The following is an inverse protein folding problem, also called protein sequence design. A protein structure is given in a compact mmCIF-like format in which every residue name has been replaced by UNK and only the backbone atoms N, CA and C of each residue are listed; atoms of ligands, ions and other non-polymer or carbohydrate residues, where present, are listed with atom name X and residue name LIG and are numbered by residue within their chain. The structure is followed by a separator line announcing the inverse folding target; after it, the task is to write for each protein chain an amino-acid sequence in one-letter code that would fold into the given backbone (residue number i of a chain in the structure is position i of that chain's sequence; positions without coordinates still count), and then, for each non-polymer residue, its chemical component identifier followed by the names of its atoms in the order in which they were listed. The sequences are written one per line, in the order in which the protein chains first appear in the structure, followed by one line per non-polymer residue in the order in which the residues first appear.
data_IF_226120246423
#
_entry.id   IF_226120246423
#
_cell.length_a   1.000
_cell.length_b   1.000
_cell.length_c   1.000
_cell.angle_alpha   90.00
_cell.angle_beta   90.00
_cell.angle_gamma   90.00
#
_symmetry.space_group_name_H-M   'P 1'
#
loop_
_entity.id
_entity.type
_entity.pdbx_description
1 polymer ?
#
# COMPACT_ATOMS: atom_id res chain seq x y z
N UNK A 1 18.54 -37.77 -19.56
CA UNK A 1 18.92 -36.61 -19.30
C UNK A 1 18.69 -35.20 -19.84
N UNK A 2 17.42 -34.96 -19.75
CA UNK A 2 16.79 -33.55 -20.17
C UNK A 2 16.93 -32.39 -19.59
N UNK A 3 17.44 -31.76 -19.83
CA UNK A 3 17.78 -30.28 -19.35
C UNK A 3 16.12 -29.48 -18.93
N UNK A 4 15.97 -29.45 -18.09
CA UNK A 4 14.75 -28.75 -17.34
C UNK A 4 15.34 -26.93 -17.84
N UNK A 5 14.94 -26.48 -18.32
CA UNK A 5 15.26 -24.72 -18.86
C UNK A 5 15.04 -24.41 -17.36
N UNK A 6 16.29 -23.90 -16.61
CA UNK A 6 16.37 -22.68 -15.70
C UNK A 6 15.32 -21.77 -15.00
N UNK A 7 14.44 -22.58 -14.05
CA UNK A 7 13.12 -21.77 -13.52
C UNK A 7 13.61 -20.22 -12.65
N UNK A 8 13.98 -19.04 -13.48
CA UNK A 8 14.37 -17.97 -13.28
C UNK A 8 13.71 -17.63 -12.38
N UNK A 9 14.04 -17.10 -11.19
CA UNK A 9 12.92 -16.65 -10.08
C UNK A 9 12.00 -15.93 -9.88
N UNK A 10 11.03 -15.75 -9.84
CA UNK A 10 10.09 -15.43 -10.20
C UNK A 10 10.31 -13.83 -8.96
N UNK A 11 9.75 -12.55 -10.06
CA UNK A 11 10.17 -11.45 -9.01
C UNK A 11 8.84 -11.67 -7.60
N UNK A 12 9.49 -10.67 -6.57
CA UNK A 12 8.60 -10.49 -6.14
C UNK A 12 7.46 -9.18 -6.02
N UNK A 13 5.97 -9.17 -5.86
CA UNK A 13 4.85 -8.69 -6.55
C UNK A 13 4.52 -7.85 -5.18
N UNK A 14 4.59 -6.54 -5.23
CA UNK A 14 4.27 -5.61 -4.49
C UNK A 14 2.75 -4.77 -4.98
N UNK A 15 2.19 -4.94 -3.96
CA UNK A 15 0.49 -4.41 -3.98
C UNK A 15 1.30 -2.85 -3.10
N UNK A 16 1.15 -1.67 -3.70
CA UNK A 16 0.45 -0.32 -3.57
C UNK A 16 -1.07 -0.07 -3.58
N UNK A 17 -1.14 0.70 -2.58
CA UNK A 17 -2.36 0.69 -1.63
C UNK A 17 -2.37 2.24 -1.63
N UNK A 18 -3.24 2.53 -2.58
CA UNK A 18 -3.23 4.32 -3.03
C UNK A 18 -4.59 5.29 -2.09
N UNK A 19 -4.41 5.72 -1.01
CA UNK A 19 -5.67 6.38 -0.48
C UNK A 19 -5.92 8.08 -0.79
N UNK A 20 -6.92 8.36 -0.88
CA UNK A 20 -7.22 9.81 -1.56
C UNK A 20 -6.37 11.02 -0.27
N UNK A 21 -5.51 11.28 -1.18
CA UNK A 21 -4.66 12.72 -0.02
C UNK A 21 -3.88 13.20 -0.91
N UNK A 22 -3.56 14.27 -0.86
CA UNK A 22 -3.04 15.99 -1.29
C UNK A 22 -2.02 15.27 -2.14
N UNK A 23 -1.25 14.29 -1.55
CA UNK A 23 0.05 13.50 -2.36
C UNK A 23 0.07 12.24 -2.83
N UNK A 24 -0.84 11.66 -3.36
CA UNK A 24 -1.36 10.45 -3.89
C UNK A 24 -0.38 11.00 -5.57
N UNK A 25 -0.71 11.27 -5.72
CA UNK A 25 -0.19 11.97 -7.32
C UNK A 25 0.85 11.41 -7.75
N UNK A 26 1.91 11.70 -6.63
CA UNK A 26 3.19 11.19 -6.09
C UNK A 26 3.79 9.54 -6.18
N UNK A 27 2.23 9.11 -6.40
CA UNK A 27 2.74 7.39 -5.77
C UNK A 27 3.73 6.90 -6.89
N UNK A 28 3.99 7.11 -7.88
CA UNK A 28 4.99 6.84 -9.02
C UNK A 28 6.34 6.57 -8.67
N UNK A 29 6.54 7.67 -7.45
CA UNK A 29 7.82 7.58 -6.78
C UNK A 29 8.27 6.28 -5.89
N UNK A 30 7.21 5.62 -5.31
CA UNK A 30 7.12 4.72 -4.87
C UNK A 30 7.58 3.16 -5.81
N UNK A 31 6.82 4.01 -6.90
CA UNK A 31 6.59 2.44 -7.81
C UNK A 31 7.75 2.43 -8.73
N UNK A 32 8.86 3.17 -8.58
CA UNK A 32 10.38 3.57 -9.28
C UNK A 32 11.23 2.81 -8.34
N UNK A 33 10.87 3.15 -7.08
CA UNK A 33 12.27 2.59 -6.42
C UNK A 33 11.76 1.41 -5.63
N UNK A 34 10.39 0.76 -5.95
CA UNK A 34 10.30 -0.70 -6.01
C UNK A 34 10.80 -1.55 -6.60
N UNK A 35 10.35 -1.02 -8.09
CA UNK A 35 11.06 -1.55 -9.45
C UNK A 35 12.57 -1.65 -9.48
N UNK A 36 13.57 -0.46 -9.14
CA UNK A 36 14.75 -0.30 -9.07
C UNK A 36 15.13 -1.51 -7.97
N UNK A 37 14.20 -1.97 -6.50
CA UNK A 37 14.95 -3.19 -5.88
C UNK A 37 14.54 -4.03 -6.56
N UNK A 38 14.01 -4.20 -8.14
CA UNK A 38 13.45 -5.58 -8.64
C UNK A 38 11.82 -6.21 -8.21
N UNK A 39 11.01 -5.78 -8.14
CA UNK A 39 9.76 -6.14 -7.41
C UNK A 39 8.98 -5.27 -8.60
N UNK A 40 8.13 -6.82 -9.28
CA UNK A 40 7.00 -5.83 -9.76
C UNK A 40 5.90 -5.51 -9.23
N UNK A 41 4.86 -4.37 -9.48
CA UNK A 41 3.84 -3.78 -8.92
C UNK A 41 2.98 -3.68 -9.33
N UNK A 42 1.90 -3.92 -8.80
CA UNK A 42 0.31 -3.79 -8.90
C UNK A 42 -0.18 -2.43 -8.06
N UNK A 43 -1.28 -1.80 -8.61
CA UNK A 43 -1.67 -0.39 -7.66
C UNK A 43 -3.60 -0.69 -7.46
N UNK A 44 -3.53 -1.28 -6.30
CA UNK A 44 -4.75 -0.96 -5.91
C UNK A 44 -5.92 0.91 -5.08
N UNK A 45 -6.28 1.59 -6.02
CA UNK A 45 -6.51 2.76 -5.26
C UNK A 45 -8.09 2.92 -4.43
N UNK A 46 -7.97 3.55 -3.40
CA UNK A 46 -9.29 3.35 -3.10
C UNK A 46 -10.33 4.01 -3.83
N UNK A 47 -11.67 4.08 -3.90
CA UNK A 47 -12.49 4.42 -4.57
C UNK A 47 -12.47 6.14 -4.74
N UNK A 48 -12.24 6.83 -3.63
CA UNK A 48 -11.62 8.36 -3.69
C UNK A 48 -10.46 8.50 -4.29
N UNK A 49 -8.92 7.42 -3.71
CA UNK A 49 -8.27 8.04 -4.10
C UNK A 49 -8.07 7.67 -5.86
N UNK A 50 -8.57 7.42 -6.43
CA UNK A 50 -8.21 6.94 -7.68
C UNK A 50 -8.70 8.17 -8.74
N UNK A 51 -9.30 9.45 -8.13
CA UNK A 51 -9.19 10.25 -8.54
C UNK A 51 -8.37 11.44 -8.34
N UNK A 52 -7.57 10.57 -7.53
CA UNK A 52 -5.81 11.61 -7.06
C UNK A 52 -5.05 11.43 -8.01
N UNK A 53 -4.70 10.40 -8.49
CA UNK A 53 -3.84 9.26 -9.43
C UNK A 53 -4.09 9.86 -11.06
N UNK A 54 -3.05 9.96 -11.66
CA UNK A 54 -2.70 9.36 -12.82
C UNK A 54 -3.04 7.90 -13.49
N UNK A 55 -3.89 7.87 -13.61
CA UNK A 55 -4.23 6.08 -13.78
C UNK A 55 -3.23 5.73 -15.56
N UNK A 56 -3.42 6.35 -16.76
CA UNK A 56 -3.42 6.05 -17.68
C UNK A 56 -1.23 6.49 -17.28
N UNK A 57 -1.04 6.82 -16.77
CA UNK A 57 1.05 7.08 -16.32
C UNK A 57 1.36 5.78 -15.47
N UNK A 58 0.59 5.96 -14.52
CA UNK A 58 0.61 4.31 -13.88
C UNK A 58 0.46 3.02 -14.13
N UNK A 59 -0.50 3.07 -15.15
CA UNK A 59 -0.71 1.45 -15.66
C UNK A 59 0.87 1.62 -17.09
N UNK A 60 0.88 2.43 -17.03
CA UNK A 60 2.09 2.44 -18.39
C UNK A 60 3.27 1.80 -17.77
N UNK A 61 3.56 2.77 -16.20
CA UNK A 61 5.02 2.64 -15.37
C UNK A 61 5.00 0.93 -14.87
N UNK A 62 3.50 0.50 -14.60
CA UNK A 62 3.50 -0.57 -13.98
C UNK A 62 3.42 -2.25 -15.08
N UNK A 63 2.87 -1.54 -16.15
CA UNK A 63 2.03 -2.72 -16.85
C UNK A 63 1.22 -3.29 -16.53
N UNK A 64 0.61 -3.63 -15.23
CA UNK A 64 -0.76 -3.79 -14.80
C UNK A 64 -2.18 -2.45 -14.53
N UNK A 65 -3.13 -3.29 -14.95
CA UNK A 65 -4.59 -1.84 -14.72
C UNK A 65 -4.41 -2.34 -13.02
N UNK A 66 -5.50 -0.58 -12.75
CA UNK A 66 -5.50 -0.12 -11.36
C UNK A 66 -6.63 -0.94 -11.16
N UNK A 67 -6.61 -1.56 -9.93
CA UNK A 67 -7.82 -1.63 -8.92
C UNK A 67 -8.42 -1.20 -8.32
N UNK A 68 -9.88 -0.58 -8.40
CA UNK A 68 -10.37 0.23 -7.56
C UNK A 68 -11.21 -0.54 -6.72
N UNK A 69 -12.11 -1.72 -7.28
CA UNK A 69 -13.71 -2.29 -7.21
C UNK A 69 -13.11 -3.82 -7.78
N UNK A 70 -14.48 -4.21 -6.87
CA UNK A 70 -14.20 -6.04 -7.17
C UNK A 70 -14.48 -6.55 -8.36
N UNK A 71 -14.22 -7.25 -8.77
CA UNK A 71 -14.09 -8.17 -10.67
C UNK A 71 -15.49 -8.87 -10.18
N UNK A 72 -16.24 -8.98 -11.47
CA UNK A 72 -17.18 -10.45 -11.00
C UNK A 72 -17.11 -11.39 -10.59
N UNK A 73 -17.37 -12.29 -10.13
CA UNK A 73 -17.61 -13.92 -10.66
C UNK A 73 -16.71 -14.40 -11.86
N UNK A 74 -16.08 -15.35 -11.61
CA UNK A 74 -15.47 -15.82 -12.57
C UNK A 74 -14.35 -14.97 -13.54
N UNK A 75 -14.11 -13.57 -13.35
CA UNK A 75 -13.27 -12.81 -14.23
C UNK A 75 -11.48 -13.46 -13.75
N UNK A 76 -10.98 -13.02 -14.73
CA UNK A 76 -9.78 -13.32 -14.54
C UNK A 76 -9.09 -12.44 -13.20
N UNK A 77 -7.99 -12.64 -12.38
CA UNK A 77 -7.09 -12.04 -11.65
C UNK A 77 -6.25 -11.12 -12.32
N UNK A 78 -6.80 -9.53 -12.48
CA UNK A 78 -6.02 -8.49 -12.64
C UNK A 78 -4.65 -8.43 -12.41
N UNK A 79 -4.34 -8.92 -11.01
CA UNK A 79 -3.09 -8.97 -10.40
C UNK A 79 -2.74 -10.12 -9.93
N UNK A 80 -1.04 -10.31 -10.26
CA UNK A 80 -0.50 -11.84 -9.31
C UNK A 80 -1.09 -11.49 -7.69
N UNK A 81 -0.94 -12.79 -6.97
CA UNK A 81 -0.61 -12.34 -5.82
C UNK A 81 0.47 -11.45 -4.94
N UNK A 82 -0.04 -10.76 -4.45
CA UNK A 82 0.93 -9.93 -3.36
C UNK A 82 1.96 -11.13 -2.49
N UNK A 83 3.54 -10.74 -2.64
CA UNK A 83 3.78 -10.92 -1.72
C UNK A 83 4.22 -9.78 -0.68
N UNK A 84 4.20 -8.79 -0.54
CA UNK A 84 3.97 -7.76 0.20
C UNK A 84 2.93 -5.96 -0.03
N UNK A 85 2.64 -5.73 0.90
CA UNK A 85 1.62 -4.58 0.36
C UNK A 85 2.31 -3.36 1.13
N UNK A 86 1.77 -2.32 0.55
CA UNK A 86 2.38 -0.90 0.66
C UNK A 86 1.34 0.43 0.90
N UNK A 87 0.90 0.12 1.99
CA UNK A 87 -0.34 1.48 1.80
C UNK A 87 0.21 3.16 2.45
N UNK A 88 0.51 3.52 0.92
CA UNK A 88 0.84 4.64 0.69
C UNK A 88 0.21 5.70 0.07
N UNK A 89 0.06 6.68 0.06
CA UNK A 89 -0.28 7.39 1.44
C UNK A 89 -1.13 6.67 1.68
N UNK A 90 -1.35 6.08 3.16
CA UNK A 90 -2.57 6.06 3.87
C UNK A 90 -3.23 7.27 4.36
N UNK A 91 -4.76 7.15 4.29
CA UNK A 91 -5.78 8.66 5.18
C UNK A 91 -6.04 8.05 6.64
N UNK A 92 -6.25 8.96 7.23
CA UNK A 92 -7.21 9.03 9.18
C UNK A 92 -8.16 7.37 8.50
N UNK A 93 -8.90 7.76 7.54
CA UNK A 93 -10.52 7.07 7.17
C UNK A 93 -10.01 5.57 6.88
N UNK A 94 -8.87 5.12 6.13
CA UNK A 94 -8.80 4.03 5.73
C UNK A 94 -8.21 3.46 6.69
N UNK A 95 -7.11 3.74 7.62
CA UNK A 95 -6.49 3.03 9.01
C UNK A 95 -7.37 2.53 10.20
N UNK A 96 -8.31 4.15 10.04
CA UNK A 96 -9.16 3.75 11.33
C UNK A 96 -10.28 2.48 10.73
N UNK A 97 -10.78 2.62 9.89
CA UNK A 97 -11.43 1.71 8.82
C UNK A 97 -11.05 0.42 9.06
N UNK A 98 -9.84 0.06 8.52
CA UNK A 98 -8.55 -1.26 8.52
C UNK A 98 -8.09 -1.72 9.70
N UNK A 99 -8.54 -0.84 10.99
CA UNK A 99 -7.83 -1.50 12.59
C UNK A 99 -9.18 -1.80 12.72
N UNK A 100 -10.50 -1.29 12.79
CA UNK A 100 -12.05 -1.92 12.77
C UNK A 100 -12.09 -3.17 12.34
N UNK A 101 -11.91 -3.74 11.00
CA UNK A 101 -12.08 -4.39 10.42
C UNK A 101 -13.44 -4.52 9.36
N UNK A 102 -13.34 -3.10 8.99
CA UNK A 102 -14.40 -2.86 8.23
C UNK A 102 -13.91 -3.08 6.50
N UNK A 103 -14.60 -3.38 5.93
CA UNK A 103 -13.97 -4.35 4.35
C UNK A 103 -14.99 -3.35 3.53
N UNK A 104 -14.76 -1.91 3.21
CA UNK A 104 -16.37 -1.30 2.58
C UNK A 104 -15.73 -1.24 1.27
N UNK A 105 -14.99 -1.23 1.25
CA UNK A 105 -13.78 -1.03 -0.67
C UNK A 105 -12.68 -2.05 -0.63
N UNK A 106 -12.45 -2.29 -1.87
CA UNK A 106 -11.53 -3.05 -2.05
C UNK A 106 -10.40 -3.36 -1.32
N UNK A 107 -9.82 -2.10 -1.34
CA UNK A 107 -8.25 -2.18 -0.38
C UNK A 107 -8.65 -2.37 0.52
N UNK A 108 -9.81 -2.02 1.18
CA UNK A 108 -10.15 -2.47 2.60
C UNK A 108 -10.04 -3.56 2.72
N UNK A 109 -10.57 -4.63 1.96
CA UNK A 109 -10.87 -5.96 2.24
C UNK A 109 -9.44 -6.97 1.77
N UNK A 110 -8.95 -6.03 0.87
CA UNK A 110 -7.51 -6.86 0.76
C UNK A 110 -6.33 -6.87 1.88
N UNK A 111 -6.62 -5.68 2.91
CA UNK A 111 -6.22 -5.38 3.89
C UNK A 111 -6.58 -5.88 5.30
N UNK A 112 -7.67 -5.99 5.09
CA UNK A 112 -8.50 -7.16 5.98
C UNK A 112 -7.93 -8.67 6.03
N UNK A 113 -7.55 -8.90 4.42
CA UNK A 113 -7.25 -10.33 4.45
C UNK A 113 -5.81 -10.81 4.67
N UNK A 114 -5.06 -9.47 4.50
CA UNK A 114 -3.81 -10.20 4.33
C UNK A 114 -2.98 -10.10 5.60
N UNK A 115 -3.43 -10.19 6.65
CA UNK A 115 -3.32 -10.20 8.13
C UNK A 115 -3.52 -12.19 8.26
N UNK A 116 -4.89 -12.85 7.38
CA UNK A 116 -5.01 -14.14 7.91
C UNK A 116 -4.01 -14.73 6.90
N UNK A 117 -3.76 -14.09 5.56
CA UNK A 117 -2.85 -14.72 4.13
C UNK A 117 -1.43 -14.74 4.97
N UNK A 118 -0.86 -13.64 6.25
CA UNK A 118 0.41 -13.33 6.78
C UNK A 118 1.16 -12.74 5.80
N UNK A 119 0.82 -11.77 5.01
CA UNK A 119 1.60 -10.88 3.95
C UNK A 119 2.01 -10.04 4.57
N UNK A 120 3.19 -9.65 4.55
CA UNK A 120 4.10 -8.26 5.22
C UNK A 120 3.20 -7.40 4.65
N UNK A 121 2.87 -6.18 5.56
CA UNK A 121 2.25 -4.74 5.41
C UNK A 121 2.91 -3.91 5.83
N UNK A 122 3.30 -2.46 5.17
CA UNK A 122 3.72 -1.26 5.80
C UNK A 122 2.81 -0.60 5.50
N UNK A 123 2.51 0.51 6.07
CA UNK A 123 1.47 1.73 6.26
C UNK A 123 2.37 3.15 6.05
N UNK A 124 1.90 3.88 5.47
CA UNK A 124 2.75 5.36 5.67
C UNK A 124 1.68 6.33 5.75
N UNK A 125 1.20 6.72 7.02
CA UNK A 125 -0.12 7.81 7.09
C UNK A 125 0.14 8.82 6.42
N UNK A 126 -0.29 9.67 6.20
CA UNK A 126 -0.63 11.08 5.59
C UNK A 126 -1.83 11.86 5.76
N UNK A 127 -1.47 12.48 7.04
CA UNK A 127 -2.63 13.31 7.47
C UNK A 127 -2.62 14.78 8.39
N UNK A 128 -3.43 15.26 8.73
CA UNK A 128 -2.86 16.48 9.18
C UNK A 128 -3.15 16.15 10.91
N UNK A 129 -2.52 17.09 11.78
CA UNK A 129 -2.38 16.85 13.34
C UNK A 129 -3.85 16.76 13.56
N UNK A 130 -4.84 17.44 13.32
CA UNK A 130 -6.05 17.68 14.11
C UNK A 130 -6.44 16.36 13.55
N UNK A 131 -6.47 15.74 12.82
CA UNK A 131 -6.80 13.74 12.57
C UNK A 131 -5.89 13.17 13.37
N UNK A 132 -4.19 13.01 13.72
CA UNK A 132 -4.00 12.51 14.35
C UNK A 132 -4.55 12.62 15.98
N UNK A 133 -4.85 13.86 15.82
CA UNK A 133 -5.30 14.34 17.60
C UNK A 133 -6.87 13.34 18.19
N UNK A 134 -6.80 12.86 17.39
CA UNK A 134 -8.53 11.88 16.85
C UNK A 134 -8.48 10.86 17.96
N UNK A 135 -8.80 10.18 19.01
CA UNK A 135 -8.20 8.97 20.13
C UNK A 135 -8.34 7.49 19.08
N UNK A 136 -9.29 7.66 17.99
CA UNK A 136 -9.62 6.54 17.46
C UNK A 136 -8.42 6.00 16.51
N UNK A 137 -7.55 7.59 16.02
CA UNK A 137 -6.30 7.33 15.08
C UNK A 137 -5.19 6.53 15.99
N UNK A 138 -4.85 6.84 17.13
CA UNK A 138 -3.60 6.38 18.20
C UNK A 138 -4.09 4.95 18.54
N UNK A 139 -5.44 4.85 18.70
CA UNK A 139 -6.00 2.83 19.33
C UNK A 139 -5.52 2.29 17.58
N UNK A 140 -6.19 3.03 16.47
CA UNK A 140 -5.98 2.29 15.25
C UNK A 140 -4.65 1.77 15.01
N UNK A 141 -3.96 3.03 15.28
CA UNK A 141 -1.97 2.56 14.98
C UNK A 141 -1.31 1.50 15.73
N UNK A 142 -2.21 1.44 16.99
CA UNK A 142 -1.95 0.69 18.09
C UNK A 142 -2.04 -1.08 17.44
N UNK A 143 -3.51 -0.87 17.14
CA UNK A 143 -3.93 -1.98 16.45
C UNK A 143 -3.77 -2.93 15.85
N UNK A 144 -2.95 -1.96 14.76
CA UNK A 144 -2.52 -2.20 13.26
C UNK A 144 -0.59 -2.80 13.86
N UNK A 145 -0.30 -2.22 15.02
CA UNK A 145 1.01 -2.58 15.25
C UNK A 145 0.81 -4.23 15.87
N UNK A 146 -0.34 -4.84 16.62
CA UNK A 146 -0.29 -5.98 17.33
C UNK A 146 -0.57 -6.51 16.21
N UNK A 147 -1.29 -5.89 15.28
CA UNK A 147 -1.60 -7.21 13.65
C UNK A 147 -0.21 -7.30 12.96
N UNK A 148 1.01 -6.75 13.40
CA UNK A 148 2.54 -7.05 12.83
C UNK A 148 2.27 -6.39 11.01
N UNK A 149 1.57 -5.03 11.51
CA UNK A 149 1.50 -3.92 9.93
C UNK A 149 3.10 -2.90 10.75
N UNK A 150 3.81 -2.93 9.47
CA UNK A 150 4.94 -1.74 9.52
C UNK A 150 4.11 -0.50 9.58
N UNK A 151 4.41 0.78 10.86
CA UNK A 151 4.14 1.97 10.74
C UNK A 151 4.93 3.27 10.06
N UNK A 152 4.84 3.85 9.33
CA UNK A 152 6.07 4.57 9.18
C UNK A 152 6.03 5.82 9.80
N UNK A 153 7.15 6.90 9.81
CA UNK A 153 8.00 8.03 10.45
C UNK A 153 6.88 8.96 10.01
N UNK A 154 6.08 9.32 9.12
CA UNK A 154 5.83 10.90 9.09
C UNK A 154 5.32 11.17 9.99
N UNK A 155 5.66 12.49 10.33
CA UNK A 155 4.76 12.99 11.09
C UNK A 155 3.62 13.76 10.53
N UNK A 156 2.64 13.93 11.54
CA UNK A 156 1.08 14.78 10.64
C UNK A 156 1.54 16.16 10.17
N UNK A 157 1.01 16.82 9.83
CA UNK A 157 1.63 17.70 9.08
C UNK A 157 0.21 19.06 9.94
N UNK A 158 0.56 20.21 10.37
CA UNK A 158 -0.20 21.59 10.05
C UNK A 158 -1.72 21.56 9.34
N UNK A 159 -2.86 21.31 10.18
CA UNK A 159 -4.26 21.84 9.30
C UNK A 159 -3.94 23.22 8.24
N UNK A 160 -4.72 22.88 6.76
CA UNK A 160 -4.54 24.26 5.80
C UNK A 160 -3.23 24.83 5.79
N UNK A 161 -1.82 23.81 6.16
CA UNK A 161 -0.47 24.27 5.25
C UNK A 161 -0.15 23.91 4.47
N UNK A 162 -1.34 23.55 3.50
CA UNK A 162 -0.79 22.90 1.97
C UNK A 162 -0.39 21.54 2.00
N UNK A 163 -0.15 21.12 3.19
CA UNK A 163 0.80 19.80 3.01
C UNK A 163 1.66 19.20 3.95
N UNK A 164 2.87 18.32 3.74
CA UNK A 164 4.05 18.47 4.14
C UNK A 164 4.59 17.04 3.00
N UNK A 165 4.13 17.10 1.87
CA UNK A 165 4.94 16.54 0.66
C UNK A 165 6.12 16.04 0.64
N UNK A 166 6.58 17.59 0.07
CA UNK A 166 8.43 17.47 0.90
C UNK A 166 9.00 17.02 1.70
N UNK A 167 8.63 16.31 2.84
CA UNK A 167 9.46 15.57 4.01
C UNK A 167 8.80 14.31 4.20
N UNK A 168 7.86 13.99 2.99
CA UNK A 168 6.86 12.37 2.25
C UNK A 168 8.35 11.35 2.22
N UNK A 169 8.82 10.27 3.11
CA UNK A 169 9.54 9.72 2.43
C UNK A 169 9.00 7.93 1.82
N UNK A 170 8.60 8.29 0.37
CA UNK A 170 7.60 7.21 -0.27
C UNK A 170 8.85 5.96 -0.08
N UNK A 171 10.16 5.78 -0.21
CA UNK A 171 11.37 4.66 0.06
C UNK A 171 10.71 3.82 1.64
N UNK A 172 10.57 5.05 2.66
CA UNK A 172 10.25 4.14 4.13
C UNK A 172 9.37 3.10 3.56
N UNK A 173 8.63 2.78 2.80
CA UNK A 173 7.43 1.42 2.96
C UNK A 173 8.41 0.49 2.41
N UNK A 174 9.29 0.27 1.59
CA UNK A 174 10.18 -0.61 0.56
C UNK A 174 11.15 -1.10 2.11
N UNK A 175 11.88 0.31 2.51
CA UNK A 175 12.78 0.08 3.96
C UNK A 175 11.89 -1.45 4.99
N UNK A 176 10.85 -0.48 5.35
CA UNK A 176 10.18 -0.90 6.64
C UNK A 176 9.78 -2.81 5.95
N UNK A 177 9.55 -2.83 4.66
CA UNK A 177 8.94 -4.55 4.45
C UNK A 177 10.54 -5.49 4.27
N UNK A 178 11.63 -5.01 3.88
CA UNK A 178 12.97 -5.25 3.36
C UNK A 178 13.22 -6.50 4.51
N UNK A 179 13.30 -6.59 5.85
CA UNK A 179 13.89 -7.05 6.51
C UNK A 179 12.82 -8.09 7.30
N UNK A 180 11.57 -8.34 6.47
CA UNK A 180 10.59 -9.32 7.12
C UNK A 180 10.76 -10.25 5.60
N UNK A 181 11.24 -9.92 4.61
CA UNK A 181 11.56 -10.87 3.30
C UNK A 181 12.53 -11.64 3.60
N UNK A 182 13.93 -11.01 4.01
CA UNK A 182 14.94 -11.10 4.24
C UNK A 182 15.15 -12.63 5.62
N UNK A 183 13.85 -12.80 6.57
CA UNK A 183 13.91 -13.62 7.47
C UNK A 183 13.69 -14.53 7.00
N UNK A 184 14.64 -16.27 7.20
CA UNK A 184 14.26 -17.22 7.23
C UNK A 184 12.77 -17.89 8.04
N UNK A 185 11.89 -18.32 7.01
CA UNK A 185 10.61 -19.05 7.43
C UNK A 185 10.88 -20.07 8.74
#
# INVERSE_FOLDING_TARGET
MSDQPDQQPKKPFLYVVVCASGIAGDVGKLITVAQEANWDVGVVATPQGLGFIDAEAIEAQTGYPIRSAWRSPGDPRPLPPADAIAVAPATFNTINKWAAGISDTLALGILCEAYGFGIPTAVLPYLNSAQAAHPAYSQSLERLREMGVLIGAYEPHKPKAGGGADRFRWEEALELLTPELSAPA
#
